data_IF_546464821335
#
_entry.id   IF_546464821335
#
_cell.length_a   1.000
_cell.length_b   1.000
_cell.length_c   1.000
_cell.angle_alpha   90.00
_cell.angle_beta   90.00
_cell.angle_gamma   90.00
#
_symmetry.space_group_name_H-M   'P 1'
#
loop_
_entity.id
_entity.type
_entity.pdbx_description
1 polymer ?
#
# COMPACT_ATOMS: atom_id res chain seq x y z
N UNK A 1 10.74 19.32 -25.77
CA UNK A 1 10.80 17.75 -25.50
C UNK A 1 12.05 17.57 -24.00
N UNK A 2 13.38 17.87 -23.86
CA UNK A 2 13.88 17.95 -22.78
C UNK A 2 13.56 18.03 -21.54
N UNK A 3 12.34 19.46 -21.12
CA UNK A 3 11.79 19.65 -20.57
C UNK A 3 10.78 19.05 -19.62
N UNK A 4 10.17 18.60 -20.08
CA UNK A 4 9.09 17.29 -20.82
C UNK A 4 9.19 16.41 -20.19
N UNK A 5 10.38 15.62 -20.73
CA UNK A 5 11.15 14.63 -19.65
C UNK A 5 11.51 14.47 -18.60
N UNK A 6 12.52 15.91 -18.40
CA UNK A 6 12.76 16.20 -17.13
C UNK A 6 11.19 16.53 -15.86
N UNK A 7 10.56 16.59 -16.29
CA UNK A 7 9.66 17.03 -15.71
C UNK A 7 8.69 15.71 -15.03
N UNK A 8 9.08 14.34 -16.47
CA UNK A 8 8.10 13.24 -16.36
C UNK A 8 8.53 12.48 -15.87
N UNK A 9 10.06 12.35 -15.55
CA UNK A 9 11.20 11.59 -14.55
C UNK A 9 10.99 12.37 -12.81
N UNK A 10 10.80 13.64 -12.67
CA UNK A 10 10.45 13.64 -11.48
C UNK A 10 9.24 13.39 -10.94
N UNK A 11 8.38 13.33 -11.84
CA UNK A 11 7.07 12.98 -11.35
C UNK A 11 6.66 11.43 -11.19
N UNK A 12 7.61 10.31 -11.87
CA UNK A 12 7.09 8.80 -11.96
C UNK A 12 8.84 8.59 -11.36
N UNK A 13 9.52 8.89 -10.72
CA UNK A 13 10.57 8.36 -9.85
C UNK A 13 10.37 8.12 -8.93
N UNK A 14 9.58 9.10 -8.29
CA UNK A 14 9.23 8.59 -6.47
C UNK A 14 8.48 7.56 -6.42
N UNK A 15 7.53 7.15 -7.78
CA UNK A 15 6.76 5.94 -7.60
C UNK A 15 7.86 4.89 -6.69
N UNK A 16 8.70 4.55 -7.49
CA UNK A 16 9.68 2.99 -7.13
C UNK A 16 10.40 3.80 -6.01
N UNK A 17 10.41 4.51 -5.26
CA UNK A 17 10.57 4.65 -3.88
C UNK A 17 9.13 4.03 -2.91
N UNK A 18 8.44 4.60 -2.95
CA UNK A 18 6.98 4.10 -2.48
C UNK A 18 6.03 2.59 -2.40
N UNK A 19 6.61 2.22 -3.65
CA UNK A 19 5.75 1.12 -4.34
C UNK A 19 6.84 -0.39 -3.93
N UNK A 20 8.36 0.17 -3.84
CA UNK A 20 9.14 -1.39 -3.04
C UNK A 20 9.56 -1.09 -1.38
N UNK A 21 9.91 0.00 -1.20
CA UNK A 21 10.58 0.22 0.21
C UNK A 21 9.61 -0.50 1.26
N UNK A 22 8.16 -0.31 1.14
CA UNK A 22 7.33 -0.57 2.12
C UNK A 22 7.37 -2.75 1.89
N UNK A 23 7.80 -3.21 0.83
CA UNK A 23 8.22 -4.52 0.83
C UNK A 23 9.60 -4.85 0.77
N UNK A 24 10.43 -4.16 1.48
CA UNK A 24 11.75 -4.90 1.96
C UNK A 24 12.24 -5.97 2.23
N UNK A 25 11.40 -6.46 3.05
CA UNK A 25 11.53 -7.44 3.31
C UNK A 25 10.59 -8.91 2.25
N UNK A 26 10.38 -8.87 1.29
CA UNK A 26 9.19 -9.60 0.34
C UNK A 26 9.65 -9.15 -1.06
N UNK A 27 11.14 -8.89 -1.20
CA UNK A 27 10.95 -8.54 -2.91
C UNK A 27 11.89 -9.85 -2.95
N UNK A 28 11.59 -10.22 -4.72
CA UNK A 28 11.79 -11.30 -5.33
C UNK A 28 13.69 -11.05 -5.28
N UNK A 29 13.76 -10.49 -5.36
CA UNK A 29 15.64 -10.52 -6.17
C UNK A 29 16.47 -9.23 -4.93
N UNK A 30 17.76 -9.79 -4.64
CA UNK A 30 18.02 -8.74 -3.84
C UNK A 30 18.13 -7.13 -3.79
N UNK A 31 18.02 -6.15 -3.29
CA UNK A 31 17.80 -4.89 -2.90
C UNK A 31 18.61 -4.03 -4.44
N UNK A 32 20.28 -4.47 -4.60
CA UNK A 32 21.02 -3.92 -5.82
C UNK A 32 19.68 -3.79 -6.96
N UNK A 33 19.74 -5.85 -7.52
CA UNK A 33 18.90 -6.03 -8.19
C UNK A 33 17.84 -5.05 -8.72
N UNK A 34 16.81 -5.00 -7.99
CA UNK A 34 15.83 -4.48 -7.71
C UNK A 34 15.58 -2.74 -8.21
N UNK A 35 16.83 -2.19 -7.41
CA UNK A 35 16.71 -0.80 -8.32
C UNK A 35 17.58 -1.04 -9.53
N UNK A 36 18.16 -1.35 -9.85
CA UNK A 36 18.45 -1.81 -11.47
C UNK A 36 17.41 -1.74 -12.41
N UNK A 37 16.56 -3.14 -12.12
CA UNK A 37 15.64 -3.39 -12.95
C UNK A 37 14.46 -2.26 -12.56
N UNK A 38 14.21 -1.51 -11.53
CA UNK A 38 13.20 -0.52 -11.54
C UNK A 38 13.37 0.89 -11.72
N UNK A 39 15.39 1.59 -12.16
CA UNK A 39 15.86 2.06 -12.71
C UNK A 39 15.63 1.59 -14.39
N UNK A 40 15.73 0.57 -14.98
CA UNK A 40 15.19 0.31 -16.16
C UNK A 40 13.83 0.17 -16.50
N UNK A 41 12.63 0.00 -15.29
CA UNK A 41 11.63 0.35 -15.65
C UNK A 41 11.05 1.64 -16.02
N UNK A 42 12.03 2.49 -15.39
CA UNK A 42 11.78 4.03 -15.56
C UNK A 42 12.37 4.75 -17.13
N UNK A 43 13.36 3.93 -17.50
CA UNK A 43 14.03 4.11 -18.54
C UNK A 43 12.97 3.58 -19.89
N UNK A 44 13.14 2.82 -19.76
CA UNK A 44 11.88 1.78 -21.08
C UNK A 44 10.46 2.72 -20.85
N UNK A 45 10.25 3.08 -19.48
CA UNK A 45 8.90 4.26 -19.61
C UNK A 45 9.42 5.26 -20.47
N UNK A 46 10.33 6.19 -20.18
CA UNK A 46 10.48 7.71 -20.58
C UNK A 46 11.30 7.58 -22.09
N UNK A 47 11.35 6.29 -22.39
CA UNK A 47 11.49 5.96 -23.95
C UNK A 47 10.56 6.03 -24.41
N UNK A 48 9.64 5.11 -24.38
CA UNK A 48 8.08 4.78 -24.38
C UNK A 48 7.60 6.42 -24.58
N UNK A 49 7.60 7.05 -23.75
CA UNK A 49 6.77 8.28 -23.87
C UNK A 49 7.38 9.54 -24.64
N UNK A 50 9.08 9.44 -24.78
CA UNK A 50 9.34 10.58 -25.54
C UNK A 50 9.22 10.32 -26.64
N UNK A 51 9.26 8.42 -27.54
CA UNK A 51 9.11 7.99 -28.83
C UNK A 51 7.45 8.59 -29.01
N UNK A 52 6.18 8.10 -28.29
CA UNK A 52 4.98 8.77 -28.83
C UNK A 52 4.52 10.44 -28.65
N UNK A 53 5.38 11.09 -27.58
CA UNK A 53 5.33 12.19 -27.93
C UNK A 53 5.58 13.25 -28.88
N UNK A 54 7.04 12.50 -29.25
CA UNK A 54 7.27 12.50 -30.93
C UNK A 54 6.33 12.37 -32.09
N UNK A 55 5.91 11.20 -31.78
CA UNK A 55 4.57 10.79 -32.48
C UNK A 55 3.55 11.72 -33.25
N UNK A 56 3.45 12.66 -32.45
CA UNK A 56 2.76 13.69 -32.10
C UNK A 56 1.16 13.26 -30.79
N UNK A 57 1.67 12.20 -30.36
CA UNK A 57 0.47 11.72 -28.86
C UNK A 57 0.79 13.26 -28.30
N UNK A 58 -0.44 13.46 -27.46
CA UNK A 58 -0.77 14.42 -26.65
C UNK A 58 -0.41 13.70 -25.15
N UNK A 59 0.78 14.36 -24.62
CA UNK A 59 1.87 14.00 -23.38
C UNK A 59 0.69 13.69 -22.42
N UNK A 60 -0.17 13.94 -22.08
CA UNK A 60 -1.59 13.90 -21.25
C UNK A 60 -1.85 12.64 -21.00
N UNK A 61 -2.09 11.99 -22.28
CA UNK A 61 -2.71 10.97 -22.69
C UNK A 61 -1.96 9.92 -22.66
N UNK A 62 -0.29 9.80 -22.93
CA UNK A 62 0.80 9.12 -22.89
C UNK A 62 1.47 8.97 -21.56
N UNK A 63 1.50 10.34 -20.48
CA UNK A 63 1.50 9.68 -19.27
C UNK A 63 1.12 8.35 -18.52
N UNK A 64 -0.30 7.81 -19.24
CA UNK A 64 -1.11 6.86 -18.40
C UNK A 64 -0.42 5.78 -18.71
N UNK A 65 0.44 5.46 -19.86
CA UNK A 65 1.15 4.42 -19.84
C UNK A 65 2.32 3.90 -18.56
N UNK A 66 2.52 4.85 -17.94
CA UNK A 66 3.37 4.78 -16.53
C UNK A 66 2.75 3.79 -15.93
N UNK A 67 1.55 3.62 -15.60
CA UNK A 67 0.55 2.76 -15.05
C UNK A 67 0.49 1.73 -15.61
N UNK A 68 0.38 0.68 -16.41
CA UNK A 68 0.75 -0.70 -16.71
C UNK A 68 2.17 -1.24 -16.73
N UNK A 69 3.32 0.10 -17.10
CA UNK A 69 4.30 -0.38 -17.04
C UNK A 69 5.01 -0.43 -15.93
N UNK A 70 5.06 0.41 -15.08
CA UNK A 70 4.97 0.43 -13.57
C UNK A 70 4.71 -0.34 -13.01
N UNK A 71 3.49 -1.03 -13.16
CA UNK A 71 2.73 -2.09 -12.44
C UNK A 71 3.16 -3.51 -12.92
N UNK A 72 3.65 -3.64 -13.84
CA UNK A 72 4.03 -5.08 -14.23
C UNK A 72 5.23 -4.97 -13.36
N UNK A 73 6.24 -4.41 -14.01
CA UNK A 73 7.49 -4.28 -12.61
C UNK A 73 7.20 -4.78 -11.33
N UNK A 74 6.45 -3.43 -10.64
CA UNK A 74 6.12 -3.42 -9.61
C UNK A 74 5.37 -5.11 -9.10
N UNK A 75 4.96 -5.86 -10.04
CA UNK A 75 4.10 -7.21 -9.62
C UNK A 75 5.25 -7.97 -9.85
N UNK A 76 6.34 -8.30 -10.99
CA UNK A 76 7.53 -9.07 -11.00
C UNK A 76 8.43 -8.67 -10.08
N UNK A 77 8.56 -7.86 -9.14
CA UNK A 77 9.62 -7.71 -8.37
C UNK A 77 9.10 -7.79 -6.81
N UNK A 78 7.80 -8.05 -6.44
CA UNK A 78 7.75 -8.41 -5.36
C UNK A 78 6.82 -9.57 -5.07
N UNK A 79 7.28 -10.14 -4.04
CA UNK A 79 6.73 -11.70 -3.73
C UNK A 79 5.90 -11.58 -2.45
N UNK A 80 4.57 -11.14 -3.03
CA UNK A 80 3.59 -10.84 -2.17
C UNK A 80 2.39 -11.44 -2.82
N UNK A 81 1.14 -11.30 -2.14
CA UNK A 81 -0.02 -11.87 -3.26
C UNK A 81 -0.37 -10.25 -3.44
N UNK A 82 -1.72 -10.93 -4.75
CA UNK A 82 -1.19 -9.70 -5.69
C UNK A 82 -2.31 -8.78 -5.40
N UNK A 83 -3.54 -8.98 -4.19
CA UNK A 83 -4.55 -8.08 -3.57
C UNK A 83 -3.57 -7.39 -2.82
N UNK A 84 -2.25 -7.71 -2.21
CA UNK A 84 -1.75 -6.42 -1.50
C UNK A 84 -0.92 -5.64 -2.23
N UNK A 85 -0.42 -6.62 -3.45
CA UNK A 85 0.22 -5.21 -4.49
C UNK A 85 -0.35 -4.24 -5.06
N UNK A 86 -1.35 -4.80 -5.60
CA UNK A 86 -2.73 -3.97 -5.96
C UNK A 86 -2.84 -3.36 -5.21
N UNK A 87 -3.18 -3.02 -3.71
CA UNK A 87 -3.62 -2.23 -3.14
C UNK A 87 -2.87 -0.97 -2.81
N UNK A 88 -1.67 -1.36 -2.37
CA UNK A 88 0.02 -0.59 -2.71
C UNK A 88 0.10 0.41 -3.88
N UNK A 89 0.07 -0.35 -5.26
CA UNK A 89 -0.14 0.00 -5.98
C UNK A 89 -0.75 1.29 -6.25
N UNK A 90 -2.21 1.12 -6.26
CA UNK A 90 -3.30 1.89 -6.88
C UNK A 90 -3.26 2.75 -5.48
N UNK A 91 -3.11 2.62 -4.24
CA UNK A 91 -2.81 3.72 -3.19
C UNK A 91 -1.39 4.58 -3.57
N UNK A 92 -0.88 4.19 -3.90
CA UNK A 92 0.70 4.86 -4.49
C UNK A 92 0.79 6.22 -5.70
N UNK A 93 0.04 5.74 -6.40
CA UNK A 93 -0.33 6.17 -7.70
C UNK A 93 -1.55 7.43 -7.13
N UNK A 94 -2.39 6.97 -6.40
CA UNK A 94 -3.20 8.09 -5.84
C UNK A 94 -2.94 9.28 -4.97
N UNK A 95 -1.94 8.94 -4.33
CA UNK A 95 -1.09 9.59 -3.59
C UNK A 95 0.06 10.55 -4.67
N UNK A 96 0.79 9.92 -5.38
CA UNK A 96 1.38 10.87 -6.81
C UNK A 96 0.68 11.61 -7.05
N UNK A 97 -0.80 11.22 -7.98
CA UNK A 97 -1.25 12.03 -8.47
C UNK A 97 -1.97 13.23 -7.52
N UNK A 98 -2.03 13.25 -6.39
CA UNK A 98 -2.80 14.60 -5.68
C UNK A 98 -1.10 15.42 -5.46
N UNK A 99 0.08 14.48 -5.11
CA UNK A 99 1.36 15.68 -4.67
C UNK A 99 1.25 16.36 -6.54
N UNK A 100 0.90 15.37 -7.52
CA UNK A 100 1.18 16.29 -8.90
C UNK A 100 0.37 17.71 -9.15
N UNK A 101 -0.83 16.93 -8.76
CA UNK A 101 -2.15 18.17 -8.31
C UNK A 101 -1.68 19.48 -7.85
N UNK A 102 -1.02 18.88 -6.66
CA UNK A 102 -1.00 20.04 -5.75
C UNK A 102 0.79 20.83 -5.83
N UNK A 103 1.55 20.38 -6.49
CA UNK A 103 2.87 20.77 -7.50
C UNK A 103 2.32 21.77 -8.58
N UNK A 104 1.43 21.03 -9.25
CA UNK A 104 0.55 21.99 -10.68
C UNK A 104 0.05 23.50 -10.10
N UNK A 105 -0.76 23.28 -8.79
CA UNK A 105 -1.33 24.59 -8.41
C UNK A 105 -0.72 25.51 -7.92
N UNK A 106 0.68 24.76 -6.96
CA UNK A 106 1.69 26.16 -6.43
C UNK A 106 2.15 26.86 -7.98
N UNK A 107 2.66 26.00 -8.37
CA UNK A 107 3.51 26.71 -9.91
C UNK A 107 2.53 27.36 -10.69
N UNK A 108 1.53 27.58 -11.22
CA UNK A 108 0.78 28.23 -11.77
C UNK A 108 0.04 29.24 -10.82
N UNK A 109 -0.32 29.63 -9.08
CA UNK A 109 -0.68 30.11 -8.45
C UNK A 109 0.78 31.20 -8.11
N UNK A 110 1.99 30.44 -8.06
CA UNK A 110 3.02 31.45 -7.64
C UNK A 110 4.87 31.50 -8.44
N UNK A 111 4.42 30.72 -9.71
CA UNK A 111 5.82 30.21 -10.23
C UNK A 111 5.36 30.64 -11.64
N UNK A 112 4.11 30.78 -12.01
CA UNK A 112 3.06 31.42 -13.11
C UNK A 112 3.80 30.68 -13.93
N UNK A 113 4.18 28.71 -13.98
CA UNK A 113 4.77 28.25 -15.09
C UNK A 113 3.32 26.90 -15.23
N UNK A 114 3.80 26.17 -16.16
CA UNK A 114 2.81 25.37 -16.75
C UNK A 114 3.23 24.33 -16.13
N UNK A 115 2.40 23.47 -16.64
CA UNK A 115 2.12 21.93 -15.76
C UNK A 115 3.29 20.83 -16.33
N UNK A 116 3.74 21.23 -17.58
CA UNK A 116 4.86 20.31 -18.31
C UNK A 116 5.97 21.40 -17.89
N UNK A 117 6.13 21.79 -17.19
CA UNK A 117 7.28 22.33 -17.21
C UNK A 117 8.36 22.00 -15.55
N UNK A 118 9.89 21.90 -16.21
CA UNK A 118 10.77 21.12 -15.34
C UNK A 118 10.94 21.89 -13.65
N UNK A 119 10.22 23.73 -13.46
CA UNK A 119 9.87 23.80 -12.23
C UNK A 119 8.71 22.91 -11.79
N UNK A 120 7.79 22.34 -12.12
CA UNK A 120 6.75 21.98 -11.81
C UNK A 120 6.95 19.94 -11.27
N UNK A 121 8.05 19.92 -11.83
CA UNK A 121 8.85 18.56 -11.80
C UNK A 121 9.75 18.49 -10.42
N UNK A 122 10.02 19.66 -10.34
CA UNK A 122 11.07 19.98 -9.39
C UNK A 122 10.31 20.35 -7.33
N UNK A 123 8.84 21.14 -8.06
CA UNK A 123 8.08 20.93 -7.16
C UNK A 123 7.42 20.04 -6.81
N UNK A 124 7.32 19.05 -7.67
CA UNK A 124 6.65 17.44 -7.18
C UNK A 124 7.39 16.85 -6.55
N UNK A 125 8.91 16.51 -6.85
CA UNK A 125 10.02 16.06 -6.15
C UNK A 125 10.40 16.93 -4.64
N UNK A 126 10.09 18.28 -4.43
CA UNK A 126 9.94 18.53 -2.94
C UNK A 126 9.14 18.42 -2.51
N UNK A 127 7.64 18.13 -3.05
CA UNK A 127 6.47 17.86 -1.86
C UNK A 127 6.94 16.10 -1.83
N UNK A 128 6.93 15.81 -2.51
CA UNK A 128 7.47 14.06 -2.25
C UNK A 128 8.32 14.06 -1.44
N UNK A 129 9.52 14.94 -0.94
CA UNK A 129 10.53 14.53 0.18
C UNK A 129 9.89 15.03 1.08
N UNK A 130 8.98 16.50 1.61
CA UNK A 130 8.55 16.60 2.23
C UNK A 130 8.00 15.97 2.74
N UNK A 131 7.10 14.83 2.47
CA UNK A 131 5.83 14.03 2.76
C UNK A 131 6.55 12.29 2.97
N UNK A 132 7.26 12.13 2.26
CA UNK A 132 8.49 11.17 2.37
C UNK A 132 8.38 10.34 3.66
N UNK A 133 9.15 10.69 4.81
CA UNK A 133 8.85 10.11 6.14
C UNK A 133 7.85 9.56 6.42
N UNK A 134 6.93 10.66 6.67
CA UNK A 134 5.28 9.98 7.08
C UNK A 134 4.40 9.38 6.56
N UNK A 135 4.60 8.98 4.29
CA UNK A 135 4.18 7.76 3.59
C UNK A 135 4.97 6.72 3.49
N UNK A 136 6.02 6.62 4.02
CA UNK A 136 7.33 5.25 4.12
C UNK A 136 6.30 4.51 5.33
N UNK A 137 6.31 5.53 6.45
CA UNK A 137 5.83 4.82 7.87
C UNK A 137 4.28 4.29 7.51
N UNK A 138 3.43 5.03 6.88
CA UNK A 138 2.40 4.65 7.10
C UNK A 138 2.27 3.73 6.00
N UNK A 139 2.97 3.65 4.56
CA UNK A 139 2.46 2.38 4.02
C UNK A 139 3.38 1.32 4.04
N UNK A 140 4.15 1.15 5.30
CA UNK A 140 4.99 0.39 5.84
C UNK A 140 4.33 -0.64 6.72
N UNK A 141 3.54 0.34 7.91
CA UNK A 141 2.69 -0.19 8.92
C UNK A 141 1.37 -0.74 8.89
N UNK A 142 0.70 -0.05 7.01
CA UNK A 142 -0.45 -0.69 6.18
C UNK A 142 0.29 -1.95 5.84
N UNK A 143 1.45 -2.41 5.09
CA UNK A 143 1.29 -3.37 4.56
C UNK A 143 2.04 -4.78 5.68
N UNK A 144 2.55 -4.03 6.91
CA UNK A 144 3.15 -5.34 7.55
C UNK A 144 1.69 -5.52 8.50
N UNK A 145 0.59 -4.95 8.94
CA UNK A 145 -0.52 -4.97 9.40
C UNK A 145 -1.29 -5.95 8.62
N UNK A 146 -1.46 -5.70 7.67
CA UNK A 146 -2.36 -6.57 6.71
C UNK A 146 -1.30 -7.66 6.09
N UNK A 147 -0.23 -7.97 6.43
CA UNK A 147 0.23 -9.10 5.74
C UNK A 147 0.39 -9.77 6.92
N UNK A 148 0.23 -9.33 8.21
CA UNK A 148 0.33 -10.36 9.02
C UNK A 148 -1.27 -11.05 9.12
N UNK A 149 -2.08 -10.83 8.54
CA UNK A 149 -3.39 -11.24 8.45
C UNK A 149 -3.39 -12.21 7.60
N UNK A 150 -3.21 -13.61 7.67
CA UNK A 150 -3.68 -14.44 6.76
C UNK A 150 -5.38 -14.71 6.33
N UNK A 151 -5.74 -13.72 6.30
CA UNK A 151 -7.49 -14.11 5.47
C UNK A 151 -7.30 -13.57 3.89
N UNK A 152 -7.20 -14.43 3.11
CA UNK A 152 -6.84 -14.05 1.66
C UNK A 152 -8.36 -13.34 1.23
N UNK A 153 -9.35 -13.68 1.62
CA UNK A 153 -10.78 -13.59 1.42
C UNK A 153 -10.98 -11.66 1.58
N UNK A 154 -9.86 -11.13 2.63
CA UNK A 154 -9.79 -9.77 2.52
C UNK A 154 -9.06 -8.97 1.43
N UNK A 155 -7.86 -9.27 0.97
CA UNK A 155 -7.23 -9.44 -0.17
C UNK A 155 -8.05 -9.53 -1.38
N UNK A 156 -9.24 -10.30 -1.42
CA UNK A 156 -9.81 -9.93 -2.82
C UNK A 156 -10.79 -8.95 -2.77
N UNK A 157 -11.05 -8.03 -2.07
CA UNK A 157 -12.04 -7.08 -2.16
C UNK A 157 -11.11 -5.63 -1.40
N UNK A 158 -10.15 -5.58 -0.33
CA UNK A 158 -9.37 -4.62 0.02
C UNK A 158 -8.99 -3.87 -1.08
N UNK A 159 -8.15 -4.20 -2.24
CA UNK A 159 -7.80 -3.10 -3.20
C UNK A 159 -9.09 -2.65 -4.20
N UNK A 160 -9.90 -2.94 -3.77
CA UNK A 160 -11.35 -1.69 -4.39
C UNK A 160 -11.04 -0.30 -3.60
N UNK A 161 -10.50 -0.62 -2.70
CA UNK A 161 -10.53 0.98 -1.86
C UNK A 161 -9.93 2.21 -2.83
N UNK A 162 -8.72 1.95 -2.78
CA UNK A 162 -7.84 2.69 -3.40
C UNK A 162 -8.33 2.63 -5.09
N UNK A 163 -8.53 1.20 -5.74
CA UNK A 163 -8.67 1.50 -6.58
C UNK A 163 -10.17 2.57 -7.29
N UNK A 164 -10.86 2.70 -6.40
CA UNK A 164 -12.08 3.43 -6.45
C UNK A 164 -11.79 4.62 -6.44
N UNK A 165 -10.68 5.42 -5.36
CA UNK A 165 -10.10 6.77 -5.41
C UNK A 165 -9.48 6.91 -6.62
N UNK A 166 -8.93 5.90 -7.15
CA UNK A 166 -8.09 5.95 -8.73
C UNK A 166 -9.23 6.37 -9.60
N UNK A 167 -10.19 5.63 -9.52
CA UNK A 167 -11.38 5.93 -10.43
C UNK A 167 -12.06 7.44 -10.36
N UNK A 168 -12.02 8.03 -9.07
CA UNK A 168 -12.34 9.33 -8.87
C UNK A 168 -11.70 10.39 -9.34
N UNK A 169 -10.69 10.30 -8.40
CA UNK A 169 -8.90 10.94 -9.16
C UNK A 169 -9.07 11.49 -10.79
N UNK A 170 -8.88 10.18 -11.47
CA UNK A 170 -8.64 9.94 -13.16
C UNK A 170 -9.96 10.94 -13.19
N UNK A 171 -10.99 10.93 -13.52
CA UNK A 171 -12.40 11.58 -13.28
C UNK A 171 -12.33 13.13 -13.72
N UNK A 172 -11.74 13.53 -12.10
CA UNK A 172 -11.39 14.63 -12.23
C UNK A 172 -9.92 15.23 -12.40
N UNK A 173 -9.25 14.71 -13.45
CA UNK A 173 -8.25 14.87 -14.39
C UNK A 173 -8.30 15.92 -15.59
N UNK A 174 -9.77 15.45 -16.36
CA UNK A 174 -10.51 16.26 -16.85
C UNK A 174 -10.11 17.70 -17.16
N UNK A 175 -10.39 17.92 -16.06
CA UNK A 175 -10.06 19.61 -15.61
C UNK A 175 -9.13 20.19 -15.50
N UNK A 176 -8.18 19.45 -15.50
CA UNK A 176 -6.27 20.00 -15.37
C UNK A 176 -5.98 19.85 -16.36
N UNK A 177 -6.47 19.03 -17.73
CA UNK A 177 -6.56 19.17 -18.93
C UNK A 177 -6.98 20.44 -20.12
N UNK A 178 -8.56 20.79 -19.60
CA UNK A 178 -9.16 21.62 -19.79
C UNK A 178 -8.92 22.73 -19.48
N UNK A 179 -7.95 23.17 -18.93
CA UNK A 179 -7.60 24.81 -18.24
C UNK A 179 -8.05 25.12 -17.09
N UNK A 180 -9.38 23.84 -16.32
CA UNK A 180 -10.33 24.53 -15.81
C UNK A 180 -10.08 24.26 -13.99
N UNK A 181 -8.86 23.85 -13.62
CA UNK A 181 -8.53 23.32 -12.51
C UNK A 181 -8.27 24.20 -11.38
N UNK A 182 -9.06 24.42 -10.34
CA UNK A 182 -9.11 25.68 -9.27
C UNK A 182 -8.95 25.05 -8.61
N UNK A 183 -9.15 26.04 -7.32
CA UNK A 183 -8.95 25.25 -5.70
C UNK A 183 -9.77 24.47 -5.33
N UNK A 184 -10.99 24.03 -5.93
CA UNK A 184 -11.92 23.39 -5.42
C UNK A 184 -11.83 21.55 -5.90
N UNK A 185 -10.86 21.73 -7.29
CA UNK A 185 -10.67 20.39 -7.59
C UNK A 185 -9.54 19.78 -6.79
N UNK A 186 -8.71 20.83 -6.56
CA UNK A 186 -7.67 20.28 -5.34
C UNK A 186 -8.13 19.61 -4.34
N UNK A 187 -8.89 20.86 -3.30
CA UNK A 187 -9.29 20.45 -2.16
C UNK A 187 -10.28 19.23 -2.14
N UNK A 188 -11.05 18.64 -3.10
CA UNK A 188 -11.38 17.44 -3.28
C UNK A 188 -10.82 16.01 -3.61
N UNK A 189 -9.28 16.57 -4.03
CA UNK A 189 -8.63 15.14 -4.46
C UNK A 189 -7.87 15.22 -3.32
N UNK A 190 -7.74 16.03 -2.69
CA UNK A 190 -6.53 15.73 -0.68
C UNK A 190 -7.98 15.46 -0.03
N UNK A 191 -9.04 16.02 0.09
CA UNK A 191 -10.17 15.39 1.22
C UNK A 191 -10.16 14.09 0.25
N UNK A 192 -10.27 13.11 -0.65
CA UNK A 192 -10.32 12.37 -0.80
C UNK A 192 -9.12 11.18 -0.75
N UNK A 193 -8.16 11.83 -0.77
CA UNK A 193 -7.03 11.28 -0.24
C UNK A 193 -6.90 10.76 1.38
N UNK A 194 -7.31 11.79 1.93
CA UNK A 194 -7.40 11.62 3.64
C UNK A 194 -8.29 11.13 4.19
N UNK A 195 -9.79 11.16 3.28
CA UNK A 195 -10.62 10.15 3.28
C UNK A 195 -9.97 8.42 3.17
N UNK A 196 -9.06 8.06 1.88
CA UNK A 196 -8.75 6.91 2.12
C UNK A 196 -7.68 6.47 2.99
N UNK A 197 -6.61 7.62 3.63
CA UNK A 197 -5.88 7.02 5.08
C UNK A 197 -6.69 6.53 5.75
N UNK A 198 -8.00 7.53 6.04
CA UNK A 198 -8.59 7.43 7.54
C UNK A 198 -9.63 5.82 7.29
N UNK A 199 -10.22 5.73 6.00
CA UNK A 199 -10.58 4.09 5.70
C UNK A 199 -9.35 3.17 6.03
N UNK A 200 -8.73 3.40 5.65
CA UNK A 200 -7.30 2.33 5.29
C UNK A 200 -7.27 2.14 6.92
N UNK A 201 -6.58 3.37 7.89
CA UNK A 201 -6.47 3.38 9.56
C UNK A 201 -7.44 2.46 9.96
N UNK A 202 -8.89 2.52 9.74
CA UNK A 202 -10.14 2.12 10.50
C UNK A 202 -10.05 0.58 10.55
N UNK A 203 -10.06 -0.01 8.92
CA UNK A 203 -9.98 -1.28 8.31
C UNK A 203 -8.40 -1.95 9.02
N UNK A 204 -7.75 -1.55 9.29
CA UNK A 204 -6.48 -2.10 9.95
C UNK A 204 -6.42 -2.34 11.00
N UNK A 205 -7.51 -1.46 12.09
CA UNK A 205 -7.88 -1.40 13.44
C UNK A 205 -8.92 -2.38 13.96
N UNK A 206 -9.91 -2.53 13.09
CA UNK A 206 -10.70 -3.61 12.84
C UNK A 206 -10.18 -4.68 12.84
N UNK A 207 -9.44 -4.80 11.89
CA UNK A 207 -8.51 -6.40 11.50
C UNK A 207 -7.47 -6.63 12.67
N UNK A 208 -7.04 -5.91 12.97
CA UNK A 208 -6.30 -6.40 14.40
C UNK A 208 -7.24 -6.77 15.71
N UNK A 209 -8.44 -6.26 15.53
CA UNK A 209 -8.97 -5.91 16.71
C UNK A 209 -10.11 -7.54 16.93
N UNK A 210 -10.68 -7.94 15.61
CA UNK A 210 -10.74 -9.49 15.41
C UNK A 210 -9.54 -10.31 15.36
N UNK A 211 -8.51 -10.23 15.24
CA UNK A 211 -7.51 -10.90 14.99
C UNK A 211 -7.16 -11.31 16.71
N UNK A 212 -7.40 -9.99 17.38
CA UNK A 212 -6.60 -10.17 19.12
C UNK A 212 -8.25 -11.11 19.79
N UNK A 213 -9.03 -10.93 18.93
CA UNK A 213 -10.53 -11.44 19.78
C UNK A 213 -10.48 -13.14 19.40
N UNK A 214 -9.74 -13.68 17.68
CA UNK A 214 -9.90 -14.72 17.57
C UNK A 214 -8.69 -15.48 18.25
N UNK A 215 -7.35 -14.84 18.65
CA UNK A 215 -6.51 -14.54 19.64
C UNK A 215 -6.77 -15.57 20.89
N UNK A 216 -7.57 -14.51 21.69
CA UNK A 216 -8.02 -14.81 22.69
C UNK A 216 -9.24 -15.66 23.13
N UNK A 217 -9.81 -16.12 22.18
CA UNK A 217 -10.88 -16.79 21.64
C UNK A 217 -10.06 -18.71 22.25
N UNK A 218 -9.72 -18.65 21.10
CA UNK A 218 -8.08 -19.49 21.41
C UNK A 218 -7.50 -20.45 22.22
N UNK A 219 -6.78 -19.42 23.16
CA UNK A 219 -6.46 -19.33 24.21
C UNK A 219 -7.46 -19.87 25.64
N UNK A 220 -8.74 -19.22 25.20
CA UNK A 220 -9.67 -19.53 26.09
C UNK A 220 -9.88 -21.50 25.79
N UNK A 221 -10.12 -21.51 24.80
CA UNK A 221 -10.62 -23.22 24.52
C UNK A 221 -9.07 -24.06 24.95
N UNK A 222 -8.08 -23.47 24.38
CA UNK A 222 -6.74 -24.26 25.29
C UNK A 222 -6.70 -24.33 26.67
N UNK A 223 -7.09 -23.28 27.35
CA UNK A 223 -7.02 -23.41 29.03
C UNK A 223 -8.38 -24.27 29.25
N UNK A 224 -9.43 -24.40 28.96
CA UNK A 224 -10.48 -25.03 28.60
C UNK A 224 -9.81 -26.37 29.26
N UNK A 225 -9.74 -26.70 27.37
CA UNK A 225 -8.92 -28.55 27.14
C UNK A 225 -7.67 -28.80 28.64
N UNK A 226 -6.88 -28.10 28.72
CA UNK A 226 -6.19 -28.19 29.96
C UNK A 226 -6.49 -28.24 31.73
N UNK A 227 -7.69 -27.79 31.67
CA UNK A 227 -8.45 -27.56 32.73
C UNK A 227 -9.14 -29.39 32.78
N UNK A 228 -9.73 -29.83 32.30
CA UNK A 228 -10.25 -30.91 31.64
C UNK A 228 -9.21 -32.26 32.22
N UNK A 229 -7.89 -31.90 31.12
CA UNK A 229 -7.13 -32.78 31.57
C UNK A 229 -6.78 -33.00 32.64
N UNK A 230 -6.64 -31.71 33.76
CA UNK A 230 -6.40 -31.81 34.80
C UNK A 230 -7.56 -32.56 35.79
N UNK A 231 -8.55 -32.18 35.57
CA UNK A 231 -9.73 -32.90 36.62
C UNK A 231 -9.55 -33.89 36.49
N UNK A 232 -9.31 -34.80 34.95
CA UNK A 232 -9.31 -36.20 34.77
C UNK A 232 -7.91 -36.98 35.43
N UNK A 233 -6.77 -36.40 35.46
CA UNK A 233 -5.54 -36.51 36.25
C UNK A 233 -5.99 -36.61 37.84
N UNK A 234 -6.80 -35.54 38.45
CA UNK A 234 -7.04 -35.37 39.97
C UNK A 234 -8.12 -36.63 39.93
N UNK A 235 -8.87 -37.07 39.15
CA UNK A 235 -10.32 -38.03 39.38
C UNK A 235 -9.05 -39.62 39.36
N UNK A 236 -8.51 -39.71 38.42
CA UNK A 236 -7.29 -40.89 38.41
C UNK A 236 -6.86 -41.09 39.56
N UNK A 237 -6.00 -39.80 40.36
CA UNK A 237 -5.36 -40.20 41.27
C UNK A 237 -5.89 -40.35 42.64
N UNK A 238 -7.22 -39.88 42.19
CA UNK A 238 -8.48 -39.91 43.78
C UNK A 238 -8.42 -41.42 43.91
N UNK A 239 -8.98 -42.03 42.73
CA UNK A 239 -9.47 -43.49 42.50
C UNK A 239 -8.44 -44.22 42.60
N UNK A 240 -7.13 -44.34 42.64
CA UNK A 240 -5.88 -45.18 42.74
C UNK A 240 -5.48 -44.94 44.44
N UNK A 241 -5.59 -43.86 45.07
CA UNK A 241 -5.75 -43.71 46.36
C UNK A 241 -6.63 -44.26 47.28
N UNK A 242 -7.46 -44.49 46.70
CA UNK A 242 -9.02 -45.32 47.24
C UNK A 242 -8.83 -46.70 46.88
N UNK A 243 -7.86 -47.30 46.08
CA UNK A 243 -8.18 -48.36 46.01
C UNK A 243 -6.54 -49.19 46.94
N UNK A 244 -5.47 -48.24 46.88
CA UNK A 244 -4.46 -48.52 47.76
C UNK A 244 -4.98 -48.84 49.37
N UNK A 245 -6.17 -47.87 49.62
CA UNK A 245 -6.69 -48.19 51.40
C UNK A 245 -7.43 -49.12 51.07
N UNK A 246 -8.09 -49.51 49.95
CA UNK A 246 -9.29 -50.79 50.28
C UNK A 246 -7.76 -51.95 50.32
N UNK A 247 -6.94 -52.16 50.06
CA UNK A 247 -5.85 -52.94 49.91
C UNK A 247 -5.08 -53.10 50.85
N UNK A 248 -4.74 -52.32 51.57
CA UNK A 248 -4.17 -51.83 52.78
C UNK A 248 -5.55 -52.47 54.14
N UNK A 249 -6.79 -52.15 53.78
CA UNK A 249 -7.69 -52.73 55.20
C UNK A 249 -7.93 -53.90 55.01
N UNK A 250 -7.62 -54.99 53.57
CA UNK A 250 -7.98 -56.56 53.59
C UNK A 250 -6.67 -57.12 53.80
N UNK A 251 -5.52 -56.34 53.91
CA UNK A 251 -3.74 -57.03 54.28
C UNK A 251 -4.12 -57.46 55.78
N UNK A 252 -4.85 -56.67 56.61
CA UNK A 252 -5.38 -56.74 58.21
C UNK A 252 -6.31 -57.68 58.46
#
# INVERSE_FOLDING_TARGET
MAELLINEFFSTYPFHMFAYLPFHTNLRYPGKITILLSALAEIIYLAVFAILVHAGFPAVSVQYLAIPILGFFLYHLVQANIGIVTFQYTFVLDYLMVIRASSFFICRQFLHCGFYTWQSGVTTLLLVLLTTRFMIKRLTEIIDSLSAIQAPAIWKTAWLLPFSATMIIFLLTGNIRDGNFDQADLFARVLLLVCMFLISHTLIMLLRFFKDQAEAAAKSETMEKLLEIQSDQYSLLTARIQDNRRARHDFR
#
